data_IF_312178615495
#
_entry.id   IF_312178615495
#
_cell.length_a   1.000
_cell.length_b   1.000
_cell.length_c   1.000
_cell.angle_alpha   90.00
_cell.angle_beta   90.00
_cell.angle_gamma   90.00
#
_symmetry.space_group_name_H-M   'P 1'
#
loop_
_entity.id
_entity.type
_entity.pdbx_description
1 polymer ?
#
# COMPACT_ATOMS: atom_id res chain seq x y z
N UNK A 1 -10.18 -17.65 -30.14
CA UNK A 1 -9.14 -17.35 -29.53
C UNK A 1 -8.15 -18.53 -28.77
N UNK A 2 -7.08 -18.64 -28.89
CA UNK A 2 -6.03 -19.43 -28.05
C UNK A 2 -6.13 -18.74 -26.27
N UNK A 3 -6.61 -20.09 -25.84
CA UNK A 3 -6.26 -19.93 -23.95
C UNK A 3 -4.97 -19.36 -23.96
N UNK A 4 -4.62 -18.23 -22.71
CA UNK A 4 -3.79 -17.84 -22.31
C UNK A 4 -2.87 -18.74 -21.45
N UNK A 5 -1.31 -19.02 -21.92
CA UNK A 5 -0.79 -19.89 -21.59
C UNK A 5 -0.17 -19.70 -19.70
N UNK A 6 -0.94 -19.93 -19.15
CA UNK A 6 -0.64 -19.81 -17.72
C UNK A 6 0.96 -20.10 -16.72
N UNK A 7 1.21 -21.26 -17.77
CA UNK A 7 2.61 -21.76 -17.12
C UNK A 7 3.54 -21.48 -16.61
N UNK A 8 3.47 -19.86 -17.00
CA UNK A 8 4.59 -18.84 -16.06
C UNK A 8 4.07 -17.82 -15.44
N UNK A 9 3.73 -17.66 -14.38
CA UNK A 9 2.86 -16.87 -13.61
C UNK A 9 3.35 -15.85 -13.32
N UNK A 10 4.51 -15.51 -13.55
CA UNK A 10 5.76 -14.07 -13.52
C UNK A 10 4.86 -12.84 -14.61
N UNK A 11 4.68 -14.00 -15.60
CA UNK A 11 3.45 -12.92 -17.16
C UNK A 11 2.68 -11.98 -16.53
N UNK A 12 1.68 -12.81 -15.55
CA UNK A 12 0.59 -11.96 -15.10
C UNK A 12 1.04 -11.03 -14.11
N UNK A 13 1.77 -11.23 -12.97
CA UNK A 13 2.36 -10.46 -12.17
C UNK A 13 3.03 -8.93 -12.95
N UNK A 14 3.60 -9.02 -13.86
CA UNK A 14 4.15 -8.17 -14.63
C UNK A 14 3.12 -7.31 -15.37
N UNK A 15 1.73 -7.85 -15.59
CA UNK A 15 0.86 -6.59 -16.71
C UNK A 15 0.47 -5.56 -15.68
N UNK A 16 0.78 -5.41 -14.37
CA UNK A 16 0.35 -3.84 -13.58
C UNK A 16 1.46 -3.46 -13.39
N UNK A 17 2.63 -2.84 -13.99
CA UNK A 17 3.91 -2.01 -13.55
C UNK A 17 4.03 -1.16 -12.13
N UNK A 18 3.03 -0.64 -12.55
CA UNK A 18 2.75 0.25 -11.05
C UNK A 18 2.62 -0.45 -9.87
N UNK A 19 2.20 -1.40 -10.04
CA UNK A 19 2.58 -2.33 -8.80
C UNK A 19 3.48 -3.17 -8.40
N UNK A 20 4.01 -3.78 -9.43
CA UNK A 20 5.04 -4.28 -9.69
C UNK A 20 6.62 -3.71 -9.23
N UNK A 21 6.57 -2.43 -9.74
CA UNK A 21 7.52 -1.33 -9.40
C UNK A 21 7.26 -0.83 -8.14
N UNK A 22 6.07 -1.34 -7.06
CA UNK A 22 6.59 -0.98 -5.49
C UNK A 22 7.07 -1.68 -4.91
N UNK A 23 7.60 -1.48 -4.05
CA UNK A 23 8.47 -2.54 -2.95
C UNK A 23 7.66 -3.51 -2.31
N UNK A 24 6.32 -2.59 -1.52
CA UNK A 24 5.32 -3.19 -0.94
C UNK A 24 4.00 -4.31 -1.93
N UNK A 25 4.12 -4.08 -3.19
CA UNK A 25 3.70 -4.26 -4.27
C UNK A 25 2.54 -4.27 -3.80
N UNK A 26 1.82 -2.83 -3.43
CA UNK A 26 0.16 -2.24 -3.32
C UNK A 26 -0.53 -2.61 -4.50
N UNK A 27 -1.52 -3.21 -4.35
CA UNK A 27 -2.93 -2.93 -5.43
C UNK A 27 -3.15 -1.77 -6.14
N UNK A 28 -2.42 -1.29 -6.73
CA UNK A 28 -2.46 0.23 -7.49
C UNK A 28 -3.76 0.20 -8.18
N UNK A 29 -4.34 -0.19 -9.30
CA UNK A 29 -5.26 0.04 -9.76
C UNK A 29 -6.66 -0.07 -8.92
N UNK A 30 -6.34 -0.81 -7.78
CA UNK A 30 -7.70 -1.07 -6.97
C UNK A 30 -8.06 0.42 -6.28
N UNK A 31 -7.16 0.57 -5.27
CA UNK A 31 -7.25 1.82 -4.01
C UNK A 31 -7.68 3.22 -5.13
N UNK A 32 -6.96 3.21 -6.55
CA UNK A 32 -7.13 4.29 -7.63
C UNK A 32 -9.13 4.15 -7.88
N UNK A 33 -9.74 2.65 -8.35
CA UNK A 33 -10.82 2.84 -8.97
C UNK A 33 -11.60 3.36 -7.71
N UNK A 34 -11.28 2.83 -6.29
CA UNK A 34 -12.64 2.90 -5.17
C UNK A 34 -12.14 4.83 -4.48
N UNK A 35 -10.85 5.36 -4.78
CA UNK A 35 -10.83 6.69 -5.19
C UNK A 35 -11.68 7.36 -5.80
N UNK A 36 -11.71 6.88 -7.12
CA UNK A 36 -12.68 7.36 -8.52
C UNK A 36 -14.02 6.93 -8.18
N UNK A 37 -14.61 6.29 -7.03
CA UNK A 37 -15.94 5.83 -6.32
C UNK A 37 -16.27 6.91 -5.61
N UNK A 38 -15.33 7.45 -4.95
CA UNK A 38 -15.24 8.67 -3.52
C UNK A 38 -15.53 7.17 -2.41
N UNK A 39 -15.16 6.16 -2.19
CA UNK A 39 -14.64 5.02 -1.07
C UNK A 39 -13.66 5.47 -0.68
N UNK A 40 -13.33 6.64 -0.12
CA UNK A 40 -11.64 6.92 0.56
C UNK A 40 -11.43 5.75 1.47
N UNK A 41 -12.42 5.23 2.45
CA UNK A 41 -12.11 4.44 3.59
C UNK A 41 -11.87 2.75 3.04
N UNK A 42 -12.39 2.41 2.24
CA UNK A 42 -11.76 1.24 1.18
C UNK A 42 -10.68 1.25 0.66
N UNK A 43 -10.27 2.47 0.12
CA UNK A 43 -9.13 2.84 -0.33
C UNK A 43 -7.97 3.00 0.14
N UNK A 44 -7.84 3.51 1.45
CA UNK A 44 -7.67 3.80 2.46
C UNK A 44 -7.14 1.81 2.83
N UNK A 45 -8.22 0.96 2.90
CA UNK A 45 -7.93 -0.66 3.58
C UNK A 45 -7.12 -1.38 2.78
N UNK A 46 -7.53 -0.98 1.27
CA UNK A 46 -6.48 -2.13 0.19
C UNK A 46 -4.94 -1.24 0.55
N UNK A 47 -4.94 -0.11 0.48
CA UNK A 47 -3.65 0.14 0.84
C UNK A 47 -2.44 0.00 2.25
N UNK A 48 -3.74 -0.28 3.29
CA UNK A 48 -3.02 -0.36 4.47
C UNK A 48 -2.68 -2.25 4.78
N UNK A 49 -3.13 -3.24 4.12
CA UNK A 49 -3.18 -4.62 3.76
C UNK A 49 -1.35 -4.55 3.12
N UNK A 50 -1.42 -3.71 2.65
CA UNK A 50 0.24 -4.01 1.92
C UNK A 50 1.36 -2.91 2.80
N UNK A 51 0.86 -2.18 3.49
CA UNK A 51 1.54 -1.31 3.83
C UNK A 51 0.56 -0.88 5.10
N UNK A 52 1.26 -0.85 6.76
CA UNK A 52 0.47 -0.05 7.75
C UNK A 52 0.35 1.17 7.95
N UNK A 53 1.02 2.02 7.30
CA UNK A 53 1.29 3.66 7.07
C UNK A 53 0.74 4.28 6.09
N UNK A 54 0.03 3.78 5.62
CA UNK A 54 -0.88 4.83 4.10
C UNK A 54 -1.03 6.01 3.88
N UNK A 55 -1.26 6.52 4.96
CA UNK A 55 -1.16 8.11 4.87
C UNK A 55 0.72 8.41 5.11
N UNK A 56 1.18 7.89 5.72
CA UNK A 56 2.53 8.53 5.64
C UNK A 56 3.17 8.64 4.52
N UNK A 57 2.85 6.87 3.67
CA UNK A 57 3.21 6.85 2.34
C UNK A 57 2.83 7.98 1.38
N UNK A 58 1.97 8.52 1.55
CA UNK A 58 0.70 9.51 0.37
C UNK A 58 1.66 10.66 0.47
N UNK A 59 2.78 10.71 1.96
CA UNK A 59 3.36 12.17 1.66
C UNK A 59 4.81 11.94 1.57
N UNK A 60 5.50 11.10 2.02
CA UNK A 60 7.11 10.63 2.19
C UNK A 60 7.64 9.66 0.79
N UNK A 61 6.57 8.86 0.16
CA UNK A 61 7.40 7.89 -0.95
C UNK A 61 8.08 8.36 -2.12
N UNK A 62 8.90 7.73 -2.42
CA UNK A 62 9.57 7.60 -3.45
C UNK A 62 9.19 7.95 -5.27
N UNK A 63 7.82 7.50 -5.02
CA UNK A 63 7.34 6.92 -5.88
C UNK A 63 7.70 6.06 -7.09
N UNK A 64 8.48 4.84 -6.74
CA UNK A 64 8.90 4.08 -7.75
C UNK A 64 7.66 3.74 -9.07
N UNK A 65 6.64 3.90 -8.38
CA UNK A 65 5.37 3.22 -9.22
C UNK A 65 4.78 4.17 -10.02
N UNK A 66 5.22 5.55 -10.12
CA UNK A 66 4.68 6.97 -11.18
C UNK A 66 5.97 6.75 -12.30
N UNK A 67 7.41 6.53 -12.35
CA UNK A 67 7.82 6.12 -13.22
C UNK A 67 7.65 5.00 -14.02
N UNK A 68 7.01 4.28 -13.39
CA UNK A 68 6.73 2.51 -14.35
C UNK A 68 5.34 2.60 -14.76
N UNK A 69 4.58 4.30 -14.56
CA UNK A 69 3.04 4.18 -14.79
C UNK A 69 2.97 3.94 -16.26
N UNK A 70 1.99 3.18 -16.60
CA UNK A 70 1.76 2.44 -18.11
C UNK A 70 1.11 3.68 -18.96
N UNK A 71 0.37 4.52 -18.28
CA UNK A 71 -0.10 6.20 -18.90
C UNK A 71 0.88 7.01 -19.43
N UNK A 72 2.44 7.15 -18.96
CA UNK A 72 3.52 7.21 -19.95
C UNK A 72 4.23 6.63 -21.20
N UNK A 73 3.48 5.81 -21.44
CA UNK A 73 3.83 5.12 -22.41
C UNK A 73 2.87 4.87 -23.66
N UNK A 74 1.17 5.51 -23.31
CA UNK A 74 0.42 5.72 -24.24
C UNK A 74 -0.31 6.74 -24.73
N UNK A 75 0.30 7.56 -23.66
CA UNK A 75 -0.28 9.65 -24.25
C UNK A 75 0.76 10.04 -24.69
N UNK A 76 0.35 10.28 -26.08
CA UNK A 76 1.41 11.18 -26.62
C UNK A 76 1.42 12.81 -26.63
N UNK A 77 0.47 13.00 -25.94
CA UNK A 77 0.42 14.69 -25.55
C UNK A 77 -0.65 14.59 -23.65
N UNK A 78 -0.49 15.48 -23.29
CA UNK A 78 -1.09 15.72 -22.63
C UNK A 78 -2.36 16.68 -22.43
N UNK A 79 -3.65 17.00 -21.57
CA UNK A 79 -4.24 17.88 -22.03
C UNK A 79 -4.23 19.04 -21.79
N UNK A 80 -3.08 19.51 -21.43
CA UNK A 80 -3.04 20.71 -20.98
C UNK A 80 -1.91 21.26 -22.06
N UNK A 81 -1.50 20.57 -23.19
CA UNK A 81 -0.89 20.89 -24.32
C UNK A 81 0.95 21.01 -23.63
N UNK A 82 1.20 19.54 -22.88
CA UNK A 82 2.70 19.85 -22.27
C UNK A 82 3.64 18.66 -23.38
N UNK A 83 4.42 18.11 -24.08
CA UNK A 83 5.12 17.37 -24.82
C UNK A 83 5.22 16.42 -23.58
N UNK A 84 5.13 16.42 -22.28
CA UNK A 84 5.63 15.57 -21.27
C UNK A 84 4.14 14.20 -21.01
N UNK A 85 4.42 13.43 -21.64
CA UNK A 85 3.66 11.94 -20.87
C UNK A 85 3.98 11.70 -19.15
N UNK A 86 2.42 12.45 -18.73
CA UNK A 86 1.90 12.37 -17.79
C UNK A 86 2.32 10.98 -16.58
N UNK A 87 2.41 10.31 -15.66
CA UNK A 87 1.78 9.25 -14.81
C UNK A 87 0.64 9.46 -14.01
N UNK A 88 -0.11 8.72 -13.59
CA UNK A 88 -0.88 8.80 -12.61
C UNK A 88 -0.46 9.81 -11.18
N UNK A 89 -0.76 10.25 -10.29
CA UNK A 89 -0.11 10.85 -9.78
C UNK A 89 -0.59 10.09 -8.09
N UNK A 90 -0.10 8.77 -8.22
CA UNK A 90 -0.04 7.17 -7.19
C UNK A 90 -0.02 7.91 -5.94
N UNK A 91 0.88 8.34 -5.90
CA UNK A 91 1.59 9.25 -4.23
C UNK A 91 0.58 9.91 -3.60
N UNK A 92 -0.09 10.91 -4.26
CA UNK A 92 -0.88 11.68 -4.07
C UNK A 92 -2.47 11.11 -4.09
N UNK A 93 -2.76 10.81 -4.58
CA UNK A 93 -3.72 9.58 -4.33
C UNK A 93 -4.03 8.76 -2.82
N UNK A 94 -2.66 7.93 -2.78
CA UNK A 94 -2.99 7.58 -1.22
C UNK A 94 -3.06 8.93 -0.33
N UNK A 95 -2.28 9.64 -0.27
CA UNK A 95 -2.96 10.47 0.35
C UNK A 95 -4.18 11.08 0.77
N UNK A 96 -4.43 11.09 -0.83
CA UNK A 96 -6.65 11.53 -0.87
C UNK A 96 -6.97 10.34 0.15
N UNK A 97 -6.78 9.13 -0.32
CA UNK A 97 -7.45 8.28 0.24
C UNK A 97 -7.40 8.40 2.37
N UNK A 98 -5.92 8.73 2.41
CA UNK A 98 -5.88 9.00 3.76
C UNK A 98 -6.69 10.20 4.80
N UNK A 99 -6.43 11.10 3.60
CA UNK A 99 -6.91 12.57 4.02
C UNK A 99 -8.25 12.60 3.88
N UNK A 100 -9.25 11.73 3.46
CA UNK A 100 -10.84 11.33 3.10
C UNK A 100 -11.33 10.33 4.06
N UNK A 101 -10.68 9.41 4.42
CA UNK A 101 -10.88 8.41 5.18
C UNK A 101 -12.26 8.69 6.19
N UNK A 102 -12.78 7.92 6.47
CA UNK A 102 -13.78 7.87 8.00
C UNK A 102 -13.24 7.10 9.07
N UNK A 103 -13.42 7.30 10.21
CA UNK A 103 -13.53 6.22 10.92
C UNK A 103 -12.93 4.76 10.61
N UNK A 104 -12.29 3.94 10.62
CA UNK A 104 -11.57 2.88 10.18
C UNK A 104 -11.25 1.74 11.48
N UNK A 105 -11.35 2.40 12.43
CA UNK A 105 -11.05 1.06 13.72
C UNK A 105 -12.10 0.07 13.70
N UNK A 106 -12.88 0.05 13.20
CA UNK A 106 -13.98 -1.28 13.38
C UNK A 106 -13.48 -2.31 11.97
N UNK A 107 -12.89 -1.60 10.77
CA UNK A 107 -12.08 -2.41 9.82
C UNK A 107 -10.77 -2.99 10.15
N UNK A 108 -10.16 -2.12 11.10
CA UNK A 108 -8.54 -2.78 11.76
C UNK A 108 -8.55 -4.57 12.29
N UNK A 109 -7.92 -5.04 12.00
CA UNK A 109 -7.72 -6.44 12.28
C UNK A 109 -7.87 -6.43 14.13
N UNK A 110 -8.85 -7.09 14.52
CA UNK A 110 -8.36 -7.18 16.11
C UNK A 110 -7.43 -7.97 16.34
N UNK A 111 -6.37 -7.83 17.93
CA UNK A 111 -5.38 -8.95 18.29
C UNK A 111 -6.21 -9.99 18.65
N UNK A 112 -5.53 -11.01 18.67
CA UNK A 112 -6.04 -12.55 18.63
C UNK A 112 -6.67 -12.65 19.98
N UNK A 113 -8.00 -12.75 20.44
CA UNK A 113 -8.35 -12.97 21.83
C UNK A 113 -7.43 -13.89 23.02
N UNK A 114 -6.62 -15.17 22.09
CA UNK A 114 -6.25 -15.81 22.92
C UNK A 114 -4.41 -15.71 22.50
N UNK A 115 -3.61 -15.73 23.52
CA UNK A 115 -2.09 -15.70 23.44
C UNK A 115 -1.63 -17.12 23.20
N UNK A 116 -0.70 -16.87 22.00
CA UNK A 116 -0.02 -18.41 21.50
C UNK A 116 1.28 -18.59 22.75
N UNK A 117 1.45 -17.93 23.22
CA UNK A 117 2.29 -18.27 24.34
C UNK A 117 3.41 -18.13 23.79
N UNK A 118 4.19 -17.20 22.78
CA UNK A 118 5.07 -16.88 22.38
C UNK A 118 5.29 -15.49 22.36
N UNK A 119 7.10 -14.75 23.02
CA UNK A 119 7.30 -13.48 23.11
C UNK A 119 7.92 -12.83 22.14
N UNK A 120 8.08 -11.72 21.36
CA UNK A 120 8.72 -11.11 20.61
C UNK A 120 9.22 -9.61 21.52
N UNK A 121 10.42 -9.58 21.04
CA UNK A 121 11.03 -8.13 21.39
C UNK A 121 11.41 -7.48 20.16
N UNK A 122 10.98 -6.20 19.79
CA UNK A 122 11.26 -5.40 18.67
C UNK A 122 12.10 -4.83 18.95
N UNK A 123 13.29 -3.95 18.50
CA UNK A 123 14.24 -2.78 18.42
C UNK A 123 13.63 -2.21 18.14
N UNK A 124 13.85 -0.42 18.57
CA UNK A 124 13.38 0.38 17.82
C UNK A 124 11.61 0.73 17.38
N UNK A 125 11.15 1.68 17.75
CA UNK A 125 9.95 2.18 17.47
C UNK A 125 9.92 2.41 16.10
N UNK A 126 10.36 2.36 15.30
CA UNK A 126 10.34 2.90 13.60
C UNK A 126 9.36 1.59 12.83
N UNK A 127 9.26 2.49 12.00
CA UNK A 127 8.37 2.17 10.77
C UNK A 127 8.20 -0.15 10.79
N UNK A 128 9.45 -0.50 10.50
CA UNK A 128 9.89 -1.97 10.94
C UNK A 128 9.13 -2.75 11.83
N UNK A 129 9.53 -2.11 12.92
CA UNK A 129 9.24 -2.81 14.23
C UNK A 129 7.46 -2.73 14.83
N UNK A 130 7.11 -1.51 13.90
CA UNK A 130 5.73 -1.68 14.16
C UNK A 130 4.71 -2.14 13.28
N UNK A 131 5.57 -2.17 12.10
CA UNK A 131 4.46 -3.29 11.03
C UNK A 131 4.66 -4.77 11.77
N UNK A 132 6.01 -5.05 11.76
CA UNK A 132 6.16 -6.61 12.26
C UNK A 132 5.05 -6.69 13.49
N UNK A 133 4.98 -5.62 14.89
CA UNK A 133 4.46 -5.86 15.82
C UNK A 133 2.72 -5.75 15.56
N UNK A 134 2.07 -5.34 14.50
CA UNK A 134 0.56 -5.40 13.95
C UNK A 134 0.45 -6.55 13.10
N UNK A 135 1.71 -6.91 12.86
CA UNK A 135 1.12 -7.98 12.14
C UNK A 135 1.61 -9.49 12.78
N UNK A 136 2.34 -9.81 13.57
CA UNK A 136 2.13 -10.56 14.85
C UNK A 136 0.77 -10.45 15.66
N UNK A 137 0.28 -9.25 16.60
CA UNK A 137 -0.55 -9.40 17.31
C UNK A 137 -2.05 -9.99 16.86
N UNK A 138 -2.55 -10.00 15.65
CA UNK A 138 -3.52 -10.88 15.27
C UNK A 138 -3.33 -12.59 15.25
N UNK A 139 -2.09 -12.77 15.18
CA UNK A 139 -1.65 -13.92 15.52
C UNK A 139 -1.43 -14.57 17.02
N UNK A 140 -1.86 -13.94 17.79
CA UNK A 140 -1.72 -14.11 19.14
C UNK A 140 -0.27 -14.06 19.75
N UNK A 141 1.19 -13.52 19.02
CA UNK A 141 2.30 -13.18 20.11
C UNK A 141 2.27 -12.42 20.91
N UNK A 142 2.70 -12.25 22.12
CA UNK A 142 3.12 -11.05 23.29
C UNK A 142 4.43 -10.33 22.61
N UNK A 143 3.71 -9.21 21.97
CA UNK A 143 5.08 -8.35 21.22
C UNK A 143 5.67 -7.26 22.45
N UNK A 144 6.57 -6.72 22.56
CA UNK A 144 6.91 -5.32 23.27
C UNK A 144 7.66 -4.60 22.40
N UNK A 145 7.37 -3.67 22.26
CA UNK A 145 8.13 -2.85 21.11
C UNK A 145 9.38 -2.00 22.49
N UNK A 146 10.26 -1.67 22.17
CA UNK A 146 11.39 -0.95 23.25
C UNK A 146 12.30 0.39 22.07
N UNK A 147 12.39 1.49 22.38
CA UNK A 147 12.40 2.32 21.94
C UNK A 147 13.69 2.86 22.53
N UNK A 148 14.90 3.70 22.06
CA UNK A 148 16.02 4.21 23.14
C UNK A 148 15.52 5.64 23.16
N UNK A 149 14.87 6.15 22.51
CA UNK A 149 14.38 7.77 22.34
C UNK A 149 13.54 7.83 23.70
N UNK A 150 13.43 8.73 24.55
CA UNK A 150 13.13 9.06 25.73
C UNK A 150 11.57 9.90 25.96
N UNK A 151 11.38 10.61 24.83
CA UNK A 151 10.57 11.40 24.66
C UNK A 151 9.10 11.01 24.44
#
# INVERSE_FOLDING_TARGET
MKPTDISAPDYFHKVVDCQWACPAHTPVPEYIRLIAAGRYSEAYMVNWVSNVFPGILGRTCDRPCEPACRRSRVEDETPDGRERREPVAICRLKRVAADYKEDIRHLLPQPAAQKNGRRIACIGAGPASLTAARDLAPLGYQVVVYDGDRR
#
